data_IF_876951261674
#
_entry.id   IF_876951261674
#
_cell.length_a   1.000
_cell.length_b   1.000
_cell.length_c   1.000
_cell.angle_alpha   90.00
_cell.angle_beta   90.00
_cell.angle_gamma   90.00
#
_symmetry.space_group_name_H-M   'P 1'
#
loop_
_entity.id
_entity.type
_entity.pdbx_description
1 polymer ?
#
# COMPACT_ATOMS: atom_id res chain seq x y z
N UNK A 1 -35.70 -5.60 5.98
CA UNK A 1 -34.89 -5.38 5.10
C UNK A 1 -35.27 -4.30 4.96
N UNK A 2 -36.68 -3.84 4.89
CA UNK A 2 -36.66 -2.16 4.32
C UNK A 2 -36.21 -1.34 5.32
N UNK A 3 -35.96 -1.50 6.37
CA UNK A 3 -35.50 -0.63 7.21
C UNK A 3 -33.83 0.04 7.11
N UNK A 4 -33.13 -1.17 6.87
CA UNK A 4 -31.86 -0.86 6.18
C UNK A 4 -31.80 0.12 4.79
N UNK A 5 -32.33 -0.45 4.03
CA UNK A 5 -32.58 0.24 2.85
C UNK A 5 -33.02 1.64 2.70
N UNK A 6 -33.63 2.14 3.57
CA UNK A 6 -34.19 3.17 3.99
C UNK A 6 -32.54 4.21 4.63
N UNK A 7 -32.44 3.86 5.46
CA UNK A 7 -31.39 4.44 6.39
C UNK A 7 -30.15 4.48 5.40
N UNK A 8 -29.54 3.51 4.59
CA UNK A 8 -28.28 3.79 3.39
C UNK A 8 -28.78 4.96 2.40
N UNK A 9 -30.12 4.81 1.85
CA UNK A 9 -30.54 6.29 0.48
C UNK A 9 -30.71 7.54 1.74
N UNK A 10 -31.00 7.79 3.16
CA UNK A 10 -31.07 8.59 3.56
C UNK A 10 -29.42 9.17 4.19
N UNK A 11 -28.60 8.05 4.11
CA UNK A 11 -27.07 8.70 4.75
C UNK A 11 -26.39 8.71 3.21
N UNK A 12 -26.87 8.27 2.13
CA UNK A 12 -26.16 8.92 1.01
C UNK A 12 -26.61 10.03 0.58
N UNK A 13 -27.25 9.95 0.42
CA UNK A 13 -28.06 11.91 0.37
C UNK A 13 -27.38 12.99 1.12
N UNK A 14 -27.58 12.32 2.47
CA UNK A 14 -26.78 13.28 3.51
C UNK A 14 -25.62 13.45 3.20
N UNK A 15 -24.55 12.70 2.82
CA UNK A 15 -23.35 12.94 2.49
C UNK A 15 -22.95 13.50 1.09
N UNK A 16 -23.45 13.29 -0.05
CA UNK A 16 -23.67 14.38 -1.10
C UNK A 16 -23.55 15.55 -0.74
N UNK A 17 -24.67 16.04 0.42
CA UNK A 17 -24.84 17.41 -0.12
C UNK A 17 -23.86 18.08 1.45
N UNK A 18 -23.38 17.39 2.00
CA UNK A 18 -22.42 17.75 2.78
C UNK A 18 -20.97 18.15 2.39
N UNK A 19 -20.98 17.30 1.34
CA UNK A 19 -19.62 17.12 0.53
C UNK A 19 -19.77 18.16 -0.23
N UNK A 20 -20.60 18.68 -1.14
CA UNK A 20 -20.93 20.16 -2.03
C UNK A 20 -20.84 20.76 -0.97
N UNK A 21 -21.58 20.92 0.22
CA UNK A 21 -21.56 22.47 0.69
C UNK A 21 -19.97 23.05 1.91
N UNK A 22 -18.90 21.61 1.90
CA UNK A 22 -18.01 21.76 2.35
C UNK A 22 -16.84 22.28 1.28
N UNK A 23 -17.14 21.75 0.18
CA UNK A 23 -16.10 22.37 -1.13
C UNK A 23 -16.25 23.51 -2.05
N UNK A 24 -17.41 23.96 -1.58
CA UNK A 24 -17.97 25.63 -1.84
C UNK A 24 -17.96 26.44 -0.61
N UNK A 25 -17.21 26.50 0.23
CA UNK A 25 -16.63 27.45 1.35
C UNK A 25 -17.82 28.06 1.97
N UNK A 26 -19.48 27.56 1.19
CA UNK A 26 -20.77 28.88 2.33
C UNK A 26 -20.74 28.08 3.25
N UNK A 27 -20.91 27.62 4.34
CA UNK A 27 -21.43 27.29 5.76
C UNK A 27 -19.91 27.61 6.80
N UNK A 28 -19.74 28.70 7.12
CA UNK A 28 -18.45 29.25 7.95
C UNK A 28 -18.89 28.58 9.63
N UNK A 29 -20.28 28.12 9.89
CA UNK A 29 -20.37 27.78 11.23
C UNK A 29 -20.04 25.98 11.07
N UNK A 30 -20.23 25.26 10.11
CA UNK A 30 -20.06 24.07 10.04
C UNK A 30 -18.48 23.71 10.20
N UNK A 31 -17.48 24.93 9.68
CA UNK A 31 -16.43 24.74 9.55
C UNK A 31 -15.72 25.44 11.34
N UNK A 32 -16.47 25.82 12.22
CA UNK A 32 -16.42 26.06 13.46
C UNK A 32 -16.54 25.19 14.60
N UNK A 33 -17.52 24.18 13.86
CA UNK A 33 -18.31 22.90 14.59
C UNK A 33 -16.73 21.96 14.72
N UNK A 34 -16.59 21.73 13.61
CA UNK A 34 -16.02 20.84 12.96
C UNK A 34 -13.83 21.46 13.53
N UNK A 35 -13.43 22.41 13.85
CA UNK A 35 -12.67 22.89 14.17
C UNK A 35 -12.97 22.79 16.19
N UNK A 36 -14.01 23.23 16.25
CA UNK A 36 -14.70 22.68 17.92
C UNK A 36 -13.92 20.73 18.28
N UNK A 37 -14.97 20.18 17.39
CA UNK A 37 -14.89 19.03 17.62
C UNK A 37 -13.81 18.43 17.47
N UNK A 38 -12.43 18.94 16.72
CA UNK A 38 -11.01 18.71 16.28
C UNK A 38 -10.31 18.66 17.17
N UNK A 39 -10.36 20.07 18.00
CA UNK A 39 -10.27 20.21 19.45
C UNK A 39 -10.36 19.96 20.76
N UNK A 40 -11.42 19.11 20.71
CA UNK A 40 -12.33 18.61 21.86
C UNK A 40 -11.71 16.56 21.51
N UNK A 41 -11.44 15.97 20.32
CA UNK A 41 -10.85 14.96 20.03
C UNK A 41 -9.12 14.73 20.77
N UNK A 42 -8.53 16.22 20.29
CA UNK A 42 -7.16 15.97 20.87
C UNK A 42 -7.04 15.74 22.33
N UNK A 43 -8.08 15.60 22.98
CA UNK A 43 -8.33 15.25 24.70
C UNK A 43 -8.52 13.25 24.38
N UNK A 44 -9.72 13.51 23.56
CA UNK A 44 -10.30 11.76 23.93
C UNK A 44 -9.51 11.23 22.36
N UNK A 45 -8.37 10.51 22.17
CA UNK A 45 -7.80 9.65 21.29
C UNK A 45 -8.44 8.50 20.71
N UNK A 46 -9.63 8.15 21.34
CA UNK A 46 -9.76 6.71 21.44
C UNK A 46 -11.17 6.32 20.28
N UNK A 47 -11.45 7.04 19.75
CA UNK A 47 -13.13 6.87 19.15
C UNK A 47 -12.87 7.70 17.90
N UNK A 48 -12.38 7.86 16.55
CA UNK A 48 -12.49 8.35 15.48
C UNK A 48 -13.33 7.40 14.43
N UNK A 49 -14.69 7.31 14.03
CA UNK A 49 -14.88 6.94 13.44
C UNK A 49 -14.22 6.09 11.80
N UNK A 50 -14.51 4.95 11.63
CA UNK A 50 -13.77 4.46 10.64
C UNK A 50 -13.85 5.09 9.43
N UNK A 51 -14.67 5.49 9.29
CA UNK A 51 -15.32 6.23 7.80
C UNK A 51 -14.20 7.37 7.99
N UNK A 52 -13.88 8.20 8.93
CA UNK A 52 -12.98 9.37 9.29
C UNK A 52 -11.79 9.07 8.95
N UNK A 53 -11.32 7.93 9.37
CA UNK A 53 -9.93 7.69 8.88
C UNK A 53 -9.53 6.97 7.66
N UNK A 54 -10.51 6.84 6.55
CA UNK A 54 -10.25 6.43 5.12
C UNK A 54 -10.49 7.37 4.66
N UNK A 55 -11.35 8.42 4.99
CA UNK A 55 -11.26 9.94 3.96
C UNK A 55 -10.40 10.65 4.69
N UNK A 56 -9.27 10.80 5.56
CA UNK A 56 -8.05 11.40 5.72
C UNK A 56 -6.98 10.57 4.75
N UNK A 57 -7.01 9.36 4.83
CA UNK A 57 -6.18 8.37 4.01
C UNK A 57 -6.38 8.59 2.59
N UNK A 58 -7.51 8.60 2.19
CA UNK A 58 -7.75 8.94 0.40
C UNK A 58 -7.28 10.53 0.16
N UNK A 59 -7.54 11.26 1.48
CA UNK A 59 -6.65 12.90 0.71
C UNK A 59 -5.01 12.68 0.85
N UNK A 60 -4.25 11.44 0.87
CA UNK A 60 -2.66 11.42 1.23
C UNK A 60 -2.63 11.07 0.34
N UNK A 61 -3.25 10.09 -1.18
CA UNK A 61 -2.54 9.32 -2.12
C UNK A 61 -2.38 10.60 -3.10
N UNK A 62 -1.29 10.56 -3.92
CA UNK A 62 -1.38 11.99 -5.15
C UNK A 62 -2.11 11.88 -5.89
N UNK A 63 -2.13 11.10 -6.57
CA UNK A 63 -3.68 10.95 -7.35
C UNK A 63 -5.07 10.75 -7.01
N UNK A 64 -6.13 11.50 -7.38
CA UNK A 64 -7.43 12.00 -6.84
C UNK A 64 -8.32 11.94 -8.02
N UNK A 65 -9.77 11.47 -7.41
CA UNK A 65 -10.41 11.20 -8.95
C UNK A 65 -10.73 12.74 -9.68
N UNK A 66 -11.03 12.27 -10.72
CA UNK A 66 -11.23 13.67 -11.85
C UNK A 66 -12.62 14.21 -10.99
N UNK A 67 -12.90 15.69 -11.14
CA UNK A 67 -14.13 16.23 -10.84
C UNK A 67 -14.87 15.92 -12.52
N UNK A 68 -14.08 16.28 -13.39
CA UNK A 68 -15.14 16.58 -14.62
C UNK A 68 -15.11 14.86 -15.34
N UNK A 69 -15.21 14.17 -14.86
CA UNK A 69 -14.75 12.57 -15.44
C UNK A 69 -16.11 12.31 -16.23
N UNK A 70 -15.79 11.28 -17.38
CA UNK A 70 -16.98 10.97 -18.28
C UNK A 70 -16.02 9.45 -18.92
N UNK A 71 -16.73 8.48 -18.30
CA UNK A 71 -16.18 6.93 -18.91
C UNK A 71 -16.12 7.05 -20.32
N UNK A 72 -17.26 7.28 -20.88
CA UNK A 72 -17.69 7.57 -22.56
C UNK A 72 -16.40 8.37 -22.85
N UNK A 73 -16.04 9.50 -23.04
CA UNK A 73 -15.37 10.01 -23.18
C UNK A 73 -14.19 9.88 -23.46
N UNK A 74 -13.42 9.18 -22.33
CA UNK A 74 -12.21 8.76 -21.67
C UNK A 74 -11.65 7.27 -22.89
N UNK A 75 -12.87 6.79 -22.80
CA UNK A 75 -12.88 5.51 -23.54
C UNK A 75 -12.70 5.80 -25.18
N UNK A 76 -13.67 7.07 -25.64
CA UNK A 76 -12.88 7.40 -26.73
C UNK A 76 -11.65 7.96 -27.39
N UNK A 77 -10.97 8.68 -26.06
CA UNK A 77 -9.55 8.84 -26.12
C UNK A 77 -8.88 8.16 -26.15
N UNK A 78 -8.77 6.93 -25.54
CA UNK A 78 -7.97 6.36 -25.53
C UNK A 78 -8.13 5.23 -26.73
N UNK A 79 -9.47 4.92 -27.13
CA UNK A 79 -9.35 4.16 -28.67
C UNK A 79 -8.81 5.25 -29.76
N UNK A 80 -9.08 6.36 -30.14
CA UNK A 80 -7.97 7.37 -30.51
C UNK A 80 -6.78 6.93 -30.59
N UNK A 81 -6.26 7.29 -29.31
CA UNK A 81 -5.04 6.95 -29.37
C UNK A 81 -4.00 5.42 -29.51
N UNK A 82 -5.15 4.84 -30.18
CA UNK A 82 -4.35 3.42 -29.90
C UNK A 82 -4.97 3.20 -31.56
N UNK A 83 -5.60 3.92 -32.04
CA UNK A 83 -5.97 3.72 -33.24
C UNK A 83 -5.08 3.99 -34.42
N UNK A 84 -4.58 2.62 -35.57
CA UNK A 84 -4.12 3.20 -36.56
C UNK A 84 -2.42 2.87 -36.70
N UNK A 85 -1.31 3.26 -37.55
CA UNK A 85 -0.10 3.22 -37.27
C UNK A 85 0.08 4.07 -36.24
N UNK A 86 1.06 3.30 -34.86
CA UNK A 86 1.63 4.20 -33.97
C UNK A 86 0.98 4.34 -32.67
N UNK A 87 1.14 4.57 -31.83
CA UNK A 87 0.50 4.68 -30.48
C UNK A 87 1.05 6.12 -30.03
N UNK A 88 -0.58 6.95 -29.74
CA UNK A 88 -0.14 8.08 -28.47
C UNK A 88 0.20 8.02 -27.50
N UNK A 89 1.37 7.53 -26.94
CA UNK A 89 1.68 6.78 -25.65
C UNK A 89 0.97 8.59 -24.36
N UNK A 90 1.45 9.56 -24.59
CA UNK A 90 1.72 10.13 -24.26
C UNK A 90 -0.09 10.90 -23.98
N UNK A 91 -1.16 10.70 -24.20
CA UNK A 91 -2.84 10.67 -24.85
C UNK A 91 -2.70 9.96 -23.92
N UNK A 92 -2.62 8.38 -23.71
CA UNK A 92 -2.92 7.47 -22.94
C UNK A 92 -2.42 7.80 -20.98
N UNK A 93 -0.84 8.40 -21.13
CA UNK A 93 -0.06 8.22 -19.86
C UNK A 93 -0.78 9.60 -19.50
N UNK A 94 -1.07 10.49 -19.95
CA UNK A 94 -2.35 12.11 -19.64
C UNK A 94 -3.13 11.52 -18.48
N UNK A 95 -4.49 10.74 -19.51
CA UNK A 95 -5.62 10.42 -19.19
C UNK A 95 -5.23 9.71 -17.87
N UNK A 96 -4.72 8.28 -18.23
CA UNK A 96 -4.67 7.30 -16.90
C UNK A 96 -4.24 7.68 -15.57
N UNK A 97 -3.07 8.48 -15.81
CA UNK A 97 -2.58 8.77 -14.17
C UNK A 97 -3.45 9.51 -14.03
N UNK A 98 -4.23 10.79 -14.62
CA UNK A 98 -4.86 11.58 -13.85
C UNK A 98 -6.56 11.02 -13.50
N UNK A 99 -6.91 9.85 -13.43
CA UNK A 99 -8.27 9.05 -13.29
C UNK A 99 -7.42 8.36 -11.96
N UNK A 100 -8.62 8.24 -10.96
CA UNK A 100 -8.58 7.33 -9.73
C UNK A 100 -8.58 5.51 -10.13
N UNK A 101 -8.52 4.84 -9.55
CA UNK A 101 -8.87 3.65 -9.91
C UNK A 101 -10.16 3.09 -10.14
N UNK A 102 -10.84 3.45 -9.21
CA UNK A 102 -12.62 3.24 -9.48
C UNK A 102 -12.84 4.30 -10.98
N UNK A 103 -12.39 5.06 -11.25
CA UNK A 103 -12.77 5.76 -12.80
C UNK A 103 -11.83 5.33 -13.84
N UNK A 104 -10.67 4.70 -13.61
CA UNK A 104 -10.29 3.79 -15.11
C UNK A 104 -11.21 2.25 -14.54
N UNK A 105 -11.63 1.91 -13.40
CA UNK A 105 -12.55 0.61 -13.62
C UNK A 105 -13.66 1.02 -14.89
N UNK A 106 -14.38 1.93 -14.38
CA UNK A 106 -15.34 2.58 -15.52
C UNK A 106 -15.33 2.85 -16.61
N UNK A 107 -13.63 3.63 -16.94
CA UNK A 107 -13.62 3.43 -18.59
C UNK A 107 -13.47 2.18 -19.31
N UNK A 108 -12.54 0.53 -17.97
CA UNK A 108 -13.00 -0.24 -18.87
C UNK A 108 -14.00 -0.90 -19.21
N UNK A 109 -15.28 -0.72 -18.63
CA UNK A 109 -16.28 -1.36 -18.83
C UNK A 109 -17.34 -0.41 -20.11
N UNK A 110 -16.26 1.19 -20.12
CA UNK A 110 -17.34 1.83 -21.56
C UNK A 110 -16.42 1.87 -23.02
N UNK A 111 -14.90 1.31 -22.52
CA UNK A 111 -14.41 0.83 -23.64
C UNK A 111 -14.74 -0.35 -24.46
N UNK A 112 -15.17 -1.47 -23.66
CA UNK A 112 -15.67 -2.29 -23.91
C UNK A 112 -16.95 -2.59 -24.29
N UNK A 113 -17.89 -1.79 -24.11
CA UNK A 113 -19.26 -1.53 -24.18
C UNK A 113 -19.00 -0.72 -25.66
N UNK A 114 -17.96 -0.07 -26.21
CA UNK A 114 -18.25 0.94 -27.24
C UNK A 114 -17.31 0.48 -28.85
N UNK A 115 -16.38 -0.29 -28.33
CA UNK A 115 -15.44 -0.90 -29.08
C UNK A 115 -15.01 -2.71 -28.96
N UNK A 116 -16.28 -3.39 -28.36
CA UNK A 116 -16.16 -4.57 -28.59
C UNK A 116 -14.91 -5.16 -28.00
N UNK A 117 -13.91 -4.73 -27.72
CA UNK A 117 -12.45 -5.20 -26.90
C UNK A 117 -12.59 -4.30 -25.57
N UNK A 118 -11.07 -5.67 -24.91
CA UNK A 118 -10.70 -5.26 -23.66
C UNK A 118 -10.04 -4.09 -23.87
N UNK A 119 -9.96 -3.52 -22.81
CA UNK A 119 -9.04 -2.46 -22.77
C UNK A 119 -7.79 -2.75 -22.46
N UNK A 120 -7.45 -3.78 -21.58
CA UNK A 120 -6.32 -3.68 -20.78
C UNK A 120 -5.08 -4.42 -22.07
N UNK A 121 -5.58 -5.28 -22.36
CA UNK A 121 -5.36 -6.86 -23.94
C UNK A 121 -5.50 -5.90 -24.81
N UNK A 122 -5.61 -4.50 -25.54
CA UNK A 122 -5.69 -3.45 -26.48
C UNK A 122 -4.45 -2.72 -25.62
N UNK A 123 -4.10 -2.58 -24.73
CA UNK A 123 -3.09 -1.65 -23.99
C UNK A 123 -1.87 -2.56 -23.86
N UNK A 124 -1.35 -4.09 -23.75
CA UNK A 124 -0.92 -4.71 -24.02
C UNK A 124 -0.56 -4.88 -25.49
N UNK A 125 -0.69 -4.86 -26.42
CA UNK A 125 -0.95 -4.88 -27.73
C UNK A 125 0.13 -4.05 -28.51
N UNK A 126 -0.08 -2.77 -27.60
CA UNK A 126 0.35 -1.20 -27.90
C UNK A 126 0.74 -0.83 -27.07
N UNK A 127 1.81 -0.69 -26.13
CA UNK A 127 2.29 -0.47 -25.41
C UNK A 127 3.53 -1.23 -25.26
N UNK A 128 4.52 -0.97 -24.47
CA UNK A 128 6.14 -2.37 -24.19
C UNK A 128 6.68 -1.85 -23.26
N UNK A 129 7.41 -3.01 -22.74
CA UNK A 129 8.43 -2.72 -21.59
C UNK A 129 7.78 -2.02 -20.13
N UNK A 130 8.80 -1.51 -19.63
CA UNK A 130 8.06 -0.86 -18.11
C UNK A 130 6.87 -0.22 -18.23
N UNK A 131 7.06 0.92 -19.35
CA UNK A 131 5.73 1.26 -19.45
C UNK A 131 4.22 0.45 -19.38
N UNK A 132 4.34 -0.23 -20.29
CA UNK A 132 3.43 -1.31 -20.60
C UNK A 132 2.95 -1.80 -18.85
N UNK A 133 3.81 -2.54 -18.43
CA UNK A 133 3.73 -2.68 -16.69
C UNK A 133 3.21 -2.27 -15.94
N UNK A 134 3.31 -0.73 -15.88
CA UNK A 134 3.29 -0.01 -15.16
C UNK A 134 1.82 0.74 -15.52
N UNK A 135 1.37 0.88 -17.11
CA UNK A 135 0.00 1.12 -16.81
C UNK A 135 -1.05 0.32 -17.09
N UNK A 136 -0.68 -1.18 -17.45
CA UNK A 136 -1.40 -2.42 -16.84
C UNK A 136 -1.89 -2.17 -15.28
N UNK A 137 -0.56 -2.24 -14.63
CA UNK A 137 -0.78 -2.23 -13.04
C UNK A 137 -1.95 -1.15 -12.61
N UNK A 138 -1.78 -0.11 -12.61
CA UNK A 138 -2.61 0.92 -12.72
C UNK A 138 -4.26 0.58 -13.17
N UNK A 139 -3.97 -0.30 -14.14
CA UNK A 139 -5.54 -1.03 -14.69
C UNK A 139 -5.94 -1.89 -13.96
N UNK A 140 -5.37 -2.79 -13.48
CA UNK A 140 -6.02 -3.33 -12.11
C UNK A 140 -6.66 -2.95 -10.49
N UNK A 141 -7.68 -3.53 -10.32
CA UNK A 141 -8.05 -3.57 -9.34
C UNK A 141 -7.08 -3.23 -7.84
N UNK A 142 -7.16 -2.72 -6.83
CA UNK A 142 -5.86 -2.88 -5.81
C UNK A 142 -5.69 -4.19 -5.34
N UNK A 143 -6.96 -4.52 -5.07
CA UNK A 143 -7.10 -6.18 -4.33
C UNK A 143 -6.83 -6.79 -5.20
N UNK A 144 -7.10 -7.23 -6.54
CA UNK A 144 -6.53 -7.92 -7.77
C UNK A 144 -4.78 -7.63 -7.84
N UNK A 145 -4.85 -6.72 -7.73
CA UNK A 145 -2.97 -6.33 -8.00
C UNK A 145 -2.36 -7.29 -7.26
N UNK A 146 -2.59 -6.97 -5.89
CA UNK A 146 -2.32 -7.62 -4.67
C UNK A 146 -2.22 -9.45 -4.92
N UNK A 147 -3.15 -9.76 -5.38
CA UNK A 147 -3.54 -11.17 -5.53
C UNK A 147 -2.66 -11.77 -6.58
N UNK A 148 -2.70 -11.18 -7.82
CA UNK A 148 -1.68 -11.31 -8.72
C UNK A 148 -0.44 -11.41 -8.65
N UNK A 149 0.44 -10.17 -7.76
CA UNK A 149 1.30 -10.12 -7.45
C UNK A 149 1.79 -10.97 -6.48
N UNK A 150 1.53 -11.59 -5.71
CA UNK A 150 1.45 -12.98 -4.83
C UNK A 150 1.40 -13.94 -5.64
N UNK A 151 0.59 -14.18 -6.46
CA UNK A 151 0.19 -15.53 -7.23
C UNK A 151 1.42 -15.64 -8.16
N UNK A 152 2.40 -14.54 -8.52
CA UNK A 152 3.67 -14.62 -9.55
C UNK A 152 4.30 -14.68 -8.58
N UNK A 153 4.24 -14.07 -7.41
CA UNK A 153 5.95 -14.11 -6.77
C UNK A 153 6.05 -15.49 -6.07
N UNK A 154 5.20 -16.24 -6.22
CA UNK A 154 5.34 -18.16 -5.79
C UNK A 154 5.02 -18.77 -6.62
N UNK A 155 5.01 -18.53 -8.61
CA UNK A 155 4.29 -19.41 -9.74
C UNK A 155 6.09 -19.44 -9.81
N UNK A 156 6.10 -20.73 -10.15
CA UNK A 156 7.93 -20.84 -10.94
C UNK A 156 8.76 -21.49 -10.60
N UNK A 157 9.61 -21.30 -10.84
CA UNK A 157 11.23 -21.67 -10.34
C UNK A 157 11.69 -20.66 -9.67
N UNK A 158 11.92 -20.78 -8.29
CA UNK A 158 11.85 -20.13 -7.05
C UNK A 158 10.33 -18.82 -6.77
N UNK A 159 11.37 -18.38 -5.32
CA UNK A 159 9.95 -17.22 -4.74
C UNK A 159 10.99 -16.14 -4.49
N UNK A 160 9.96 -14.99 -5.27
CA UNK A 160 10.08 -13.58 -5.32
C UNK A 160 9.92 -13.16 -2.98
N UNK A 161 10.46 -13.68 -2.69
CA UNK A 161 10.50 -12.99 -0.82
C UNK A 161 10.11 -11.44 -0.95
N UNK A 162 10.57 -10.89 -1.68
CA UNK A 162 10.46 -9.44 -1.18
C UNK A 162 8.90 -9.06 -1.68
N UNK A 163 8.20 -9.64 -2.81
CA UNK A 163 6.94 -9.63 -2.47
C UNK A 163 5.81 -9.53 -1.36
N UNK A 164 6.44 -11.17 -1.32
CA UNK A 164 5.62 -11.87 0.14
C UNK A 164 6.32 -10.44 1.12
N UNK A 165 7.31 -10.46 1.26
CA UNK A 165 7.49 -9.46 2.45
C UNK A 165 6.38 -7.84 2.67
N UNK A 166 6.85 -7.19 1.14
CA UNK A 166 6.44 -6.22 0.80
C UNK A 166 4.44 -6.08 1.47
N UNK A 167 3.93 -7.34 1.30
CA UNK A 167 2.43 -7.41 1.02
C UNK A 167 2.20 -7.47 2.28
N UNK A 168 2.60 -8.70 3.03
CA UNK A 168 1.67 -9.27 4.21
C UNK A 168 2.55 -8.29 5.38
N UNK A 169 3.91 -7.90 5.22
CA UNK A 169 4.04 -6.82 6.41
C UNK A 169 3.47 -5.30 6.22
N UNK A 170 2.73 -4.71 4.76
CA UNK A 170 2.29 -3.75 5.10
C UNK A 170 1.24 -3.69 4.76
N UNK A 171 0.27 -4.53 4.51
CA UNK A 171 -1.55 -4.42 4.24
C UNK A 171 -1.86 -4.72 5.79
N UNK A 172 -2.51 -4.03 6.12
CA UNK A 172 -3.79 -4.37 7.44
C UNK A 172 -4.55 -5.33 7.48
N UNK A 173 -4.63 -6.00 8.45
CA UNK A 173 -5.31 -7.55 8.64
C UNK A 173 -6.64 -7.75 7.91
N UNK A 174 -7.35 -6.87 7.78
CA UNK A 174 -8.36 -7.02 6.86
C UNK A 174 -8.16 -6.75 5.69
N UNK A 175 -7.19 -6.25 5.06
CA UNK A 175 -7.11 -6.53 3.92
C UNK A 175 -6.59 -7.83 3.63
N UNK A 176 -5.52 -8.27 4.24
CA UNK A 176 -4.58 -9.55 4.13
C UNK A 176 -5.77 -10.70 4.16
N UNK A 177 -6.73 -10.38 4.68
CA UNK A 177 -7.75 -11.58 4.69
C UNK A 177 -8.96 -11.46 3.12
N UNK A 178 -9.03 -10.03 2.99
CA UNK A 178 -9.58 -9.83 1.76
C UNK A 178 -8.74 -10.38 0.61
N UNK A 179 -7.23 -10.15 0.50
CA UNK A 179 -6.43 -10.95 -0.31
C UNK A 179 -6.87 -12.31 -0.32
N UNK A 180 -6.56 -12.79 0.81
CA UNK A 180 -6.90 -14.79 0.79
C UNK A 180 -7.96 -15.13 0.11
N UNK A 181 -8.99 -14.29 0.61
CA UNK A 181 -10.42 -14.96 -0.03
C UNK A 181 -10.55 -15.05 -1.46
N UNK A 182 -9.68 -13.48 -2.00
CA UNK A 182 -9.71 -13.12 -3.31
C UNK A 182 -8.82 -14.28 -3.86
N UNK A 183 -7.73 -14.67 -3.08
CA UNK A 183 -6.72 -15.51 -3.84
C UNK A 183 -7.59 -17.10 -4.11
N UNK A 184 -7.93 -17.25 -3.08
CA UNK A 184 -8.98 -18.76 -3.09
C UNK A 184 -10.29 -18.54 -4.36
N UNK A 185 -10.83 -17.49 -4.45
CA UNK A 185 -11.86 -17.54 -5.41
C UNK A 185 -11.19 -17.63 -7.13
N UNK A 186 -9.97 -16.45 -7.20
CA UNK A 186 -9.47 -16.37 -8.76
C UNK A 186 -9.02 -17.25 -9.04
N UNK A 187 -7.97 -18.27 -7.95
CA UNK A 187 -7.36 -19.76 -8.56
C UNK A 187 -7.51 -21.04 -8.28
N UNK A 188 -8.76 -20.75 -7.23
CA UNK A 188 -8.99 -21.98 -7.03
C UNK A 188 -8.07 -22.69 -5.87
N UNK A 189 -7.09 -21.79 -5.55
CA UNK A 189 -5.84 -22.55 -4.92
C UNK A 189 -6.09 -22.24 -3.20
N UNK A 190 -5.19 -22.28 -2.34
CA UNK A 190 -5.33 -21.61 -1.19
C UNK A 190 -3.61 -20.70 -0.84
N UNK A 191 -3.85 -19.45 -0.28
CA UNK A 191 -2.33 -19.02 -0.39
C UNK A 191 -1.96 -19.48 0.16
N UNK A 192 -2.34 -19.93 1.81
CA UNK A 192 -1.40 -20.22 2.74
C UNK A 192 -0.51 -21.62 2.25
N UNK A 193 -1.21 -22.47 2.17
CA UNK A 193 -0.71 -23.71 1.29
C UNK A 193 0.36 -23.61 0.31
N UNK A 194 0.05 -22.46 -0.87
CA UNK A 194 1.00 -22.63 -1.86
C UNK A 194 2.44 -21.64 -1.35
N UNK A 195 2.13 -20.59 -0.31
CA UNK A 195 3.30 -20.05 0.47
C UNK A 195 4.35 -21.09 1.30
N UNK A 196 3.48 -22.12 1.79
CA UNK A 196 4.07 -22.92 2.17
C UNK A 196 4.79 -23.66 1.81
N UNK A 197 4.43 -24.34 0.87
CA UNK A 197 5.11 -24.90 -0.20
C UNK A 197 6.58 -24.68 -0.43
N UNK A 198 6.59 -23.28 -0.80
CA UNK A 198 7.49 -22.32 -1.48
C UNK A 198 8.72 -21.95 -0.39
N UNK A 199 8.17 -22.18 0.94
CA UNK A 199 9.35 -21.08 1.94
C UNK A 199 9.40 -22.37 3.08
N UNK A 200 10.02 -21.85 3.89
CA UNK A 200 10.85 -22.75 5.16
C UNK A 200 11.07 -22.00 6.41
N UNK A 201 11.08 -23.21 7.50
CA UNK A 201 11.67 -22.55 8.42
C UNK A 201 10.80 -21.24 9.49
N UNK A 202 11.54 -20.20 9.86
CA UNK A 202 10.54 -19.49 10.57
C UNK A 202 10.83 -18.52 9.70
N UNK A 203 10.53 -17.89 8.61
CA UNK A 203 10.27 -17.40 7.36
C UNK A 203 8.50 -17.71 7.13
N UNK A 204 8.50 -19.47 7.17
CA UNK A 204 7.60 -19.63 6.67
C UNK A 204 6.55 -19.01 7.55
N UNK A 205 6.71 -19.73 8.96
CA UNK A 205 6.35 -19.45 10.11
C UNK A 205 5.53 -18.05 10.49
N UNK A 206 6.59 -17.07 10.29
CA UNK A 206 5.87 -15.74 10.17
C UNK A 206 5.03 -15.19 9.00
N UNK A 207 4.92 -15.59 8.09
CA UNK A 207 4.74 -15.65 7.13
C UNK A 207 2.48 -15.74 7.29
N UNK A 208 2.78 -17.09 7.32
CA UNK A 208 1.74 -17.97 7.74
C UNK A 208 0.64 -17.03 9.01
N UNK A 209 1.60 -16.85 10.17
CA UNK A 209 1.05 -15.99 11.04
C UNK A 209 0.48 -14.53 10.68
N UNK A 210 1.08 -14.33 9.81
CA UNK A 210 0.90 -12.92 9.00
C UNK A 210 -0.62 -13.17 8.06
N UNK A 211 -0.62 -14.09 7.33
CA UNK A 211 -2.00 -14.18 6.28
C UNK A 211 -3.60 -14.71 7.25
N UNK A 212 -3.00 -15.01 8.63
CA UNK A 212 -3.80 -15.18 9.35
C UNK A 212 -5.14 -13.92 9.66
N UNK A 213 -4.18 -12.72 9.49
CA UNK A 213 -4.89 -11.66 9.36
C UNK A 213 -5.12 -11.76 11.03
N UNK A 214 -4.79 -11.84 12.00
CA UNK A 214 -5.07 -12.04 13.45
C UNK A 214 -4.40 -11.46 14.53
N UNK A 215 -4.04 -9.92 14.23
CA UNK A 215 -3.16 -9.35 14.66
C UNK A 215 -3.85 -9.02 15.80
N UNK A 216 -3.61 -8.87 17.08
CA UNK A 216 -4.26 -7.92 18.37
C UNK A 216 -4.37 -6.60 18.14
N UNK A 217 -5.76 -6.14 18.32
CA UNK A 217 -6.37 -4.60 18.37
C UNK A 217 -5.62 -4.07 19.70
N UNK A 218 -5.36 -2.70 19.33
CA UNK A 218 -5.15 -1.92 21.01
C UNK A 218 -3.81 -2.81 21.69
N UNK A 219 -3.44 -1.75 22.51
CA UNK A 219 -2.39 -2.09 23.51
C UNK A 219 -2.43 -2.56 24.53
N UNK A 220 -2.28 -3.36 24.82
CA UNK A 220 -2.46 -4.95 25.71
C UNK A 220 -1.27 -4.36 26.86
N UNK A 221 -2.11 -3.55 27.97
CA UNK A 221 -1.57 -3.11 28.95
C UNK A 221 -0.72 -3.91 30.06
N UNK A 222 0.47 -3.47 30.71
CA UNK A 222 1.07 -4.78 31.62
C UNK A 222 1.67 -5.58 30.45
N UNK A 223 1.72 -5.94 29.47
CA UNK A 223 2.39 -6.85 28.44
C UNK A 223 3.47 -5.87 27.86
N UNK A 224 3.66 -4.80 27.56
CA UNK A 224 4.53 -4.37 26.68
C UNK A 224 5.93 -4.88 27.58
N UNK A 225 6.33 -4.14 29.12
CA UNK A 225 7.84 -4.10 29.52
C UNK A 225 8.02 -5.61 29.41
N UNK A 226 6.72 -6.84 29.42
CA UNK A 226 7.26 -7.97 29.37
C UNK A 226 7.59 -8.96 28.21
N UNK A 227 6.82 -8.59 27.00
CA UNK A 227 7.03 -7.98 25.48
C UNK A 227 8.75 -7.77 25.40
N UNK A 228 9.29 -6.51 26.04
CA UNK A 228 10.17 -6.43 25.69
C UNK A 228 11.39 -7.11 26.43
N UNK A 229 11.02 -7.42 27.75
CA UNK A 229 12.17 -7.88 28.36
C UNK A 229 12.26 -9.72 27.64
N UNK A 230 11.01 -10.06 27.60
CA UNK A 230 10.99 -11.36 26.39
C UNK A 230 11.81 -11.62 25.36
N UNK A 231 12.33 -10.38 24.46
CA UNK A 231 12.73 -10.51 23.41
C UNK A 231 14.37 -10.08 23.45
N UNK A 232 14.25 -8.94 24.39
CA UNK A 232 15.97 -9.03 24.91
C UNK A 232 16.39 -10.32 25.33
N UNK A 233 15.69 -11.11 26.23
CA UNK A 233 16.13 -12.65 27.03
C UNK A 233 16.62 -13.24 25.59
N UNK A 234 15.18 -13.43 24.10
CA UNK A 234 15.53 -14.49 23.00
C UNK A 234 17.06 -13.99 22.73
N UNK A 235 17.16 -12.65 21.90
CA UNK A 235 18.06 -12.16 21.43
C UNK A 235 19.66 -12.05 22.59
N UNK A 236 19.99 -10.90 22.87
CA UNK A 236 21.04 -10.73 23.82
C UNK A 236 21.12 -11.23 24.88
N UNK A 237 20.42 -12.31 25.59
CA UNK A 237 21.05 -12.37 26.81
C UNK A 237 21.33 -14.48 26.57
N UNK A 238 21.05 -14.88 25.17
CA UNK A 238 21.41 -15.94 24.93
C UNK A 238 22.26 -16.41 24.02
N UNK A 239 23.04 -18.04 24.08
CA UNK A 239 24.17 -18.08 23.61
C UNK A 239 23.17 -18.96 21.69
N UNK A 240 23.12 -17.96 20.64
CA UNK A 240 22.21 -18.39 19.69
C UNK A 240 20.51 -17.42 20.00
N UNK A 241 19.81 -17.18 18.77
CA UNK A 241 18.89 -17.17 18.73
C UNK A 241 17.63 -17.63 19.46
N UNK A 242 16.85 -16.99 19.94
CA UNK A 242 15.33 -17.67 19.58
C UNK A 242 14.44 -17.16 19.14
N UNK A 243 14.38 -17.64 17.74
CA UNK A 243 13.87 -16.83 16.06
C UNK A 243 12.20 -17.34 16.48
N UNK A 244 11.93 -18.03 17.58
CA UNK A 244 10.25 -18.30 17.48
C UNK A 244 9.66 -17.74 18.35
N UNK A 245 10.39 -16.68 19.43
CA UNK A 245 9.90 -15.86 20.13
C UNK A 245 9.87 -14.15 19.49
N UNK A 246 10.77 -14.01 18.71
CA UNK A 246 10.55 -12.96 17.50
C UNK A 246 9.17 -12.87 16.70
N UNK A 247 9.20 -14.39 16.05
CA UNK A 247 7.98 -14.14 15.06
C UNK A 247 7.08 -14.40 16.05
N UNK A 248 6.59 -14.88 17.02
CA UNK A 248 5.14 -15.02 18.12
C UNK A 248 4.93 -13.52 18.81
N UNK A 249 6.15 -12.63 18.79
CA UNK A 249 5.42 -11.93 19.37
C UNK A 249 5.14 -10.34 18.21
N UNK A 250 6.13 -10.44 16.89
CA UNK A 250 6.64 -9.16 16.11
C UNK A 250 5.17 -9.67 15.33
N UNK A 251 5.05 -11.38 14.96
CA UNK A 251 3.74 -11.37 14.00
C UNK A 251 2.53 -11.30 14.79
N UNK A 252 1.78 -11.93 16.01
CA UNK A 252 0.88 -11.16 16.70
C UNK A 252 0.47 -10.04 17.38
N UNK A 253 1.25 -9.07 17.74
CA UNK A 253 0.99 -8.15 18.13
C UNK A 253 0.68 -7.09 17.23
N UNK A 254 -0.32 -5.83 18.11
CA UNK A 254 -0.74 -4.96 17.49
C UNK A 254 0.14 -3.90 16.62
N UNK A 255 0.32 -2.73 15.77
CA UNK A 255 1.44 -2.31 15.58
C UNK A 255 1.29 -1.03 16.66
N UNK A 256 0.33 -0.91 17.50
CA UNK A 256 0.24 0.21 18.31
C UNK A 256 0.83 -0.40 19.80
N UNK A 257 0.79 -1.65 19.51
CA UNK A 257 1.56 -2.03 20.80
C UNK A 257 3.32 -2.50 20.84
N UNK A 258 3.80 -2.88 19.82
CA UNK A 258 4.68 -2.69 18.97
C UNK A 258 5.45 -1.61 19.39
N UNK A 259 5.22 -0.63 18.80
CA UNK A 259 5.83 1.04 19.44
C UNK A 259 6.00 1.09 20.62
N UNK A 260 5.03 0.71 21.27
CA UNK A 260 5.61 0.57 23.11
C UNK A 260 6.46 -0.29 23.26
N UNK A 261 6.25 -1.72 22.97
CA UNK A 261 7.52 -2.42 23.01
C UNK A 261 8.65 -2.12 22.19
N UNK A 262 8.79 -1.51 21.41
CA UNK A 262 10.36 -1.00 20.71
C UNK A 262 10.62 -0.05 21.87
N UNK A 263 9.52 1.00 22.63
CA UNK A 263 10.78 1.83 23.19
C UNK A 263 11.15 1.73 24.39
N UNK A 264 9.96 0.52 24.83
CA UNK A 264 10.80 -0.76 26.12
C UNK A 264 12.01 -1.32 25.83
N UNK A 265 11.86 -1.28 24.64
CA UNK A 265 13.37 -2.31 23.93
C UNK A 265 14.69 -1.52 24.24
N UNK A 266 14.40 -0.72 23.44
CA UNK A 266 15.40 0.31 23.03
C UNK A 266 16.14 0.87 24.46
N UNK A 267 15.21 0.67 25.91
CA UNK A 267 15.21 1.23 27.42
C UNK A 267 16.26 -0.21 28.01
N UNK A 268 16.34 -0.62 27.47
CA UNK A 268 16.63 -2.10 27.81
C UNK A 268 18.08 -2.64 27.56
N UNK A 269 18.01 -2.44 25.75
CA UNK A 269 19.25 -2.87 25.07
C UNK A 269 20.15 -1.75 24.60
N UNK A 270 20.06 -0.63 24.79
CA UNK A 270 20.62 0.47 24.41
C UNK A 270 20.80 0.80 23.38
N UNK A 271 19.87 -0.17 22.27
CA UNK A 271 19.92 -0.12 20.86
C UNK A 271 18.32 -0.41 20.20
N UNK A 272 18.18 0.15 18.86
CA UNK A 272 16.99 -0.50 18.19
C UNK A 272 16.67 -1.36 17.98
N UNK A 273 15.39 -2.13 17.72
CA UNK A 273 14.80 -3.51 17.80
C UNK A 273 15.59 -3.55 16.52
N UNK A 274 15.33 -3.36 15.15
CA UNK A 274 16.10 -3.51 14.18
C UNK A 274 17.70 -3.67 13.87
N UNK A 275 18.21 -2.88 15.12
CA UNK A 275 19.45 -3.34 15.18
C UNK A 275 20.32 -5.15 15.77
N UNK A 276 19.01 -5.22 16.84
CA UNK A 276 18.77 -6.77 16.98
C UNK A 276 18.83 -7.67 16.28
N UNK A 277 17.67 -7.29 15.53
CA UNK A 277 17.50 -8.23 14.32
C UNK A 277 18.63 -8.27 13.28
N UNK A 278 18.98 -7.53 13.14
CA UNK A 278 19.71 -7.64 12.03
C UNK A 278 21.14 -8.80 12.60
N UNK A 279 22.03 -8.37 13.88
CA UNK A 279 22.75 -9.09 14.30
C UNK A 279 22.28 -10.73 14.80
N UNK A 280 20.93 -11.08 15.46
CA UNK A 280 20.34 -12.19 15.64
C UNK A 280 19.74 -12.69 14.67
N UNK A 281 19.56 -12.42 13.69
CA UNK A 281 18.85 -13.48 12.72
C UNK A 281 19.32 -12.83 10.61
N UNK A 282 18.76 -13.79 9.83
CA UNK A 282 19.84 -13.46 8.37
C UNK A 282 18.39 -13.97 7.51
N UNK A 283 18.73 -13.71 6.07
CA UNK A 283 18.23 -14.14 4.65
C UNK A 283 16.27 -13.92 4.93
N UNK A 284 15.96 -14.33 4.32
CA UNK A 284 13.97 -13.78 4.34
C UNK A 284 13.11 -13.29 5.60
N UNK A 285 13.81 -14.11 6.87
CA UNK A 285 13.33 -14.10 8.09
C UNK A 285 13.48 -12.82 8.48
N UNK A 286 15.08 -12.31 8.46
CA UNK A 286 15.94 -10.99 8.81
C UNK A 286 14.77 -9.90 7.84
N UNK A 287 14.82 -9.87 6.60
CA UNK A 287 14.19 -9.15 6.14
C UNK A 287 12.27 -9.08 6.57
N UNK A 288 11.84 -10.10 6.27
CA UNK A 288 10.52 -10.00 7.16
C UNK A 288 10.12 -9.90 8.01
N UNK A 289 10.83 -9.44 9.07
CA UNK A 289 10.99 -9.12 10.62
C UNK A 289 11.18 -7.32 10.98
N UNK A 290 12.18 -7.04 9.77
CA UNK A 290 12.60 -5.91 9.66
C UNK A 290 11.72 -4.98 8.94
N UNK A 291 10.75 -6.13 7.88
CA UNK A 291 9.40 -4.97 7.31
C UNK A 291 8.50 -4.55 8.59
N UNK A 292 7.80 -5.86 9.36
CA UNK A 292 7.19 -5.95 10.03
C UNK A 292 7.57 -5.03 11.29
N UNK A 293 8.58 -4.62 11.86
CA UNK A 293 8.88 -3.55 12.66
C UNK A 293 8.56 -2.16 12.33
N UNK A 294 9.70 -1.90 10.94
CA UNK A 294 9.68 -0.72 9.92
C UNK A 294 7.81 -0.26 9.60
N UNK A 295 6.94 -1.38 9.11
CA UNK A 295 5.39 -0.86 9.16
C UNK A 295 4.90 -0.65 10.43
N UNK A 296 5.55 -1.42 11.57
CA UNK A 296 4.45 -1.17 12.72
C UNK A 296 4.86 0.67 13.11
N UNK A 297 6.47 1.14 12.84
CA UNK A 297 6.81 2.29 13.24
C UNK A 297 5.62 3.47 12.56
N UNK A 298 6.00 2.87 10.99
CA UNK A 298 5.45 3.89 10.34
C UNK A 298 5.31 3.67 8.49
N UNK A 299 4.35 2.44 8.45
CA UNK A 299 4.42 2.09 6.88
C UNK A 299 4.86 3.19 5.71
N UNK A 300 4.66 4.49 6.03
CA UNK A 300 5.23 5.57 4.30
C UNK A 300 6.38 5.64 4.80
N UNK A 301 7.38 5.80 5.89
CA UNK A 301 8.88 5.35 5.99
C UNK A 301 8.81 4.16 5.43
N UNK A 302 8.97 2.93 5.52
CA UNK A 302 8.71 1.46 5.26
C UNK A 302 8.78 1.58 3.51
N UNK A 303 8.06 2.23 2.93
CA UNK A 303 8.12 2.53 1.43
C UNK A 303 8.59 3.29 0.93
N UNK A 304 9.30 4.26 1.86
CA UNK A 304 10.18 5.63 1.10
C UNK A 304 11.07 4.99 1.01
N UNK A 305 11.63 4.14 2.06
CA UNK A 305 13.29 3.37 2.23
C UNK A 305 13.20 1.90 0.98
N UNK A 306 12.15 1.77 0.57
CA UNK A 306 12.10 0.86 -0.21
C UNK A 306 11.70 1.08 -2.04
N UNK A 307 11.29 2.13 -2.14
CA UNK A 307 11.62 3.19 -3.35
C UNK A 307 13.02 3.75 -3.46
N UNK A 308 13.92 3.65 -2.17
CA UNK A 308 14.99 4.58 -2.62
C UNK A 308 16.08 3.25 -2.90
N UNK A 309 15.42 2.06 -2.07
CA UNK A 309 16.91 1.06 -2.37
C UNK A 309 16.62 0.11 -3.35
N UNK A 310 15.57 0.29 -4.32
CA UNK A 310 15.06 -0.06 -5.80
C UNK A 310 15.56 0.93 -6.72
N UNK A 311 16.05 2.23 -6.29
CA UNK A 311 16.61 2.76 -7.26
C UNK A 311 18.18 3.36 -6.97
N UNK A 312 18.57 2.83 -6.24
CA UNK A 312 20.24 2.85 -5.66
C UNK A 312 21.42 2.34 -5.86
N UNK A 313 22.22 2.76 -6.52
CA UNK A 313 23.15 2.02 -6.79
C UNK A 313 23.24 1.77 -8.69
N UNK A 314 23.66 0.63 -9.68
CA UNK A 314 23.62 0.39 -11.03
C UNK A 314 22.62 -0.18 -11.15
N UNK A 315 21.45 -0.03 -11.88
CA UNK A 315 20.48 -0.09 -12.36
C UNK A 315 18.93 -0.66 -11.05
N UNK A 316 17.97 -0.31 -12.07
CA UNK A 316 16.75 0.25 -11.20
C UNK A 316 15.66 -1.36 -11.13
N UNK A 317 15.78 -1.31 -10.04
CA UNK A 317 14.87 -2.70 -9.42
C UNK A 317 13.08 -2.43 -9.59
N UNK A 318 12.72 -2.18 -11.09
CA UNK A 318 11.82 -1.73 -11.65
C UNK A 318 10.07 -1.95 -11.32
N UNK A 319 11.22 -3.39 -10.87
CA UNK A 319 9.12 -4.04 -10.49
C UNK A 319 8.84 -3.42 -9.10
N UNK A 320 9.81 -3.34 -8.48
CA UNK A 320 9.92 -2.71 -7.02
C UNK A 320 8.91 -1.23 -7.04
N UNK A 321 9.47 -0.69 -7.72
CA UNK A 321 9.52 0.93 -8.10
C UNK A 321 7.93 1.10 -9.02
N UNK A 322 7.58 0.49 -9.80
CA UNK A 322 6.20 0.01 -10.57
C UNK A 322 5.23 -0.58 -9.18
N UNK A 323 5.66 -1.49 -8.24
CA UNK A 323 4.08 -1.86 -7.78
C UNK A 323 4.09 -1.05 -6.53
N UNK A 324 5.16 -0.35 -5.97
CA UNK A 324 5.42 0.88 -4.98
C UNK A 324 4.37 2.47 -5.57
N UNK A 325 4.64 2.40 -6.51
CA UNK A 325 3.98 3.38 -7.33
C UNK A 325 2.71 3.26 -7.75
N UNK A 326 2.59 2.03 -8.38
CA UNK A 326 1.19 1.85 -8.40
C UNK A 326 0.21 1.79 -6.98
N UNK A 327 0.70 0.90 -6.07
CA UNK A 327 -0.20 0.19 -4.52
C UNK A 327 -0.13 1.74 -3.95
N UNK A 328 0.73 2.80 -3.85
CA UNK A 328 0.87 3.81 -3.17
C UNK A 328 0.09 5.34 -3.26
N UNK A 329 -0.12 5.03 -5.01
CA UNK A 329 -0.68 6.30 -5.37
C UNK A 329 -2.09 7.33 -4.70
N UNK A 330 -2.84 6.28 -4.54
CA UNK A 330 -3.94 6.68 -4.25
C UNK A 330 -3.92 7.11 -2.75
N UNK A 331 -3.27 5.83 -1.91
CA UNK A 331 -3.55 5.89 -0.38
C UNK A 331 -2.70 6.48 0.23
N UNK A 332 -1.38 7.21 0.25
CA UNK A 332 -0.45 7.93 0.87
C UNK A 332 0.93 8.32 0.53
N UNK A 333 1.24 8.24 -1.18
CA UNK A 333 2.39 8.65 -1.78
C UNK A 333 2.81 10.10 -1.02
N UNK A 334 1.92 10.74 -1.09
CA UNK A 334 2.45 12.15 -0.44
C UNK A 334 2.91 12.07 0.78
N UNK A 335 3.07 11.07 1.94
CA UNK A 335 3.13 10.79 2.73
C UNK A 335 4.62 10.36 2.71
N UNK A 336 4.77 8.88 1.63
CA UNK A 336 5.81 8.21 1.40
C UNK A 336 7.26 9.14 0.62
N UNK A 337 6.66 10.31 -0.16
CA UNK A 337 7.43 11.30 -0.68
C UNK A 337 8.40 12.13 0.03
N UNK A 338 7.12 12.69 2.06
CA UNK A 338 7.71 13.68 2.63
C UNK A 338 8.69 12.85 3.35
N UNK A 339 8.46 11.16 3.83
CA UNK A 339 9.46 10.41 4.67
C UNK A 339 10.80 10.02 3.53
N UNK A 340 10.13 10.18 2.60
CA UNK A 340 11.69 10.33 1.60
C UNK A 340 12.85 10.94 1.20
N UNK A 341 12.48 12.40 1.49
CA UNK A 341 12.94 13.45 1.55
C UNK A 341 14.06 13.84 3.01
N UNK A 342 13.14 13.06 4.20
CA UNK A 342 13.50 13.70 5.27
C UNK A 342 14.91 12.35 5.34
N UNK A 343 15.04 11.26 4.84
CA UNK A 343 15.44 10.12 5.41
C UNK A 343 17.01 10.54 4.11
N UNK A 344 16.56 11.23 3.23
CA UNK A 344 17.46 10.79 1.67
C UNK A 344 18.05 12.15 1.74
N UNK A 345 17.65 13.01 1.72
CA UNK A 345 17.78 14.38 1.57
C UNK A 345 17.78 15.19 -0.15
N UNK A 346 16.94 14.31 -0.84
CA UNK A 346 15.94 14.18 -1.85
C UNK A 346 15.25 14.16 -2.32
N UNK A 347 14.43 14.77 -3.45
CA UNK A 347 13.37 14.38 -3.22
C UNK A 347 12.82 13.29 -3.88
N UNK A 348 11.61 12.05 -3.95
CA UNK A 348 11.37 10.80 -4.50
C UNK A 348 11.63 11.21 -6.56
N UNK A 349 11.05 12.29 -6.98
CA UNK A 349 10.87 13.17 -8.06
C UNK A 349 12.22 13.25 -8.54
N UNK A 350 13.34 13.92 -8.13
CA UNK A 350 14.51 14.02 -8.70
C UNK A 350 14.77 12.69 -8.48
N UNK A 351 14.57 12.14 -7.59
CA UNK A 351 15.85 10.23 -7.85
C UNK A 351 14.76 9.58 -9.02
N UNK A 352 13.45 9.63 -9.04
CA UNK A 352 12.87 8.86 -10.38
C UNK A 352 13.60 9.45 -11.34
N UNK A 353 13.86 11.05 -11.67
CA UNK A 353 13.69 11.69 -12.66
C UNK A 353 15.23 10.99 -13.28
N UNK A 354 16.69 11.20 -12.05
CA UNK A 354 17.77 10.53 -12.23
C UNK A 354 17.60 8.89 -12.76
N UNK A 355 16.71 7.99 -12.64
CA UNK A 355 16.82 6.79 -12.24
C UNK A 355 16.50 5.79 -13.88
N UNK A 356 15.55 7.00 -14.22
CA UNK A 356 14.28 6.09 -15.30
C UNK A 356 13.99 7.05 -16.33
N UNK A 357 13.84 6.44 -17.31
CA UNK A 357 13.73 7.58 -18.98
C UNK A 357 12.36 7.52 -20.20
N UNK A 358 12.41 7.64 -20.99
CA UNK A 358 11.27 7.78 -21.56
C UNK A 358 9.75 7.92 -21.07
N UNK A 359 8.68 7.04 -22.16
CA UNK A 359 7.19 7.60 -21.34
C UNK A 359 6.90 6.77 -19.88
N UNK A 360 7.94 5.82 -19.53
CA UNK A 360 7.98 5.26 -18.19
C UNK A 360 8.42 6.20 -17.05
N UNK A 361 9.40 7.01 -16.90
CA UNK A 361 9.66 8.63 -16.32
C UNK A 361 8.64 9.42 -16.33
N UNK A 362 7.90 9.57 -17.27
CA UNK A 362 6.78 10.95 -17.56
C UNK A 362 5.59 10.17 -16.37
N UNK A 363 5.29 8.52 -16.90
CA UNK A 363 4.36 8.23 -15.99
C UNK A 363 4.21 8.14 -14.65
N UNK A 364 5.72 7.72 -14.24
CA UNK A 364 6.35 7.73 -12.87
C UNK A 364 5.79 9.14 -12.07
N UNK A 365 6.51 9.90 -13.02
CA UNK A 365 6.92 11.83 -12.74
C UNK A 365 5.22 12.35 -12.15
N UNK A 366 4.47 12.02 -13.31
CA UNK A 366 2.99 12.41 -12.58
C UNK A 366 2.68 11.91 -11.83
N UNK A 367 2.67 10.28 -11.42
CA UNK A 367 2.36 9.67 -10.65
C UNK A 367 2.82 10.22 -8.97
N UNK A 368 4.28 10.51 -8.75
CA UNK A 368 4.78 11.08 -7.72
C UNK A 368 3.88 12.88 -7.71
N UNK A 369 3.25 13.73 -8.41
CA UNK A 369 2.65 14.37 -8.62
C UNK A 369 3.24 15.69 -8.15
N UNK A 370 4.08 16.24 -8.32
CA UNK A 370 5.18 17.12 -8.88
C UNK A 370 6.52 16.82 -7.84
N UNK A 371 7.17 17.82 -7.84
CA UNK A 371 8.57 17.93 -7.08
C UNK A 371 8.70 18.15 -5.72
N UNK A 372 8.99 18.02 -4.77
CA UNK A 372 9.22 18.97 -3.63
C UNK A 372 10.41 19.33 -2.85
N UNK A 373 11.33 19.59 -4.25
CA UNK A 373 12.63 20.24 -3.96
C UNK A 373 12.85 21.07 -3.54
#
# INVERSE_FOLDING_TARGET
MYVCMYICIHTYVFRHKLYWCINQHKCPWLRAVLEKEIICNRRHQNNLPLCISSMLQAARGTVKPSQNFNATQDAEVLYKAMKGIGTDEDAILQLLVARSNAQRQQIKVAYKTQFGKDLVDTLKGELGGKFETLIVGLMAAPLAYDVSALRNAIKGAGTDEKVLVEILASRTPQQVKEIVAAYRKEYDDDLEEDISGDTSGHFKRLLVILLQGNRQSGVQGGNVEADAQVLFKAGEQKFGTDEQTFVTILGNRSAEHLRKVFDAYMKLAGFEMEESIKRETSGGLRDLLLAVVKCARSVPTYFAETLYYAMKGAGTDDDTLIRVMVTRSEVDLFDVRTEFRKLFACSLFSMIKGDTGGDYQKALLLLCGGDDA
#
